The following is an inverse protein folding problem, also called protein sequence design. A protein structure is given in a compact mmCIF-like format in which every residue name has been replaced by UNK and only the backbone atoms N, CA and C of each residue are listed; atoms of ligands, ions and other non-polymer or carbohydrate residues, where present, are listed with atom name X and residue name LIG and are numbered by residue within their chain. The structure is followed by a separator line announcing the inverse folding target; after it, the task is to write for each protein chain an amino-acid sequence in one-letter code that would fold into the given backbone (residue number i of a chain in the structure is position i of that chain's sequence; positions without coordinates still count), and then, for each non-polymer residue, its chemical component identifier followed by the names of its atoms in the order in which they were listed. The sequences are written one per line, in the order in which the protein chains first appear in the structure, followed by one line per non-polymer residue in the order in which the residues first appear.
data_IF_637580853151
#
_entry.id   IF_637580853151
#
_cell.length_a   1.000
_cell.length_b   1.000
_cell.length_c   1.000
_cell.angle_alpha   90.00
_cell.angle_beta   90.00
_cell.angle_gamma   90.00
#
_symmetry.space_group_name_H-M   'P 1'
#
loop_
_entity.id
_entity.type
_entity.pdbx_description
1 polymer ?
#
# COMPACT_ATOMS: atom_id res chain seq x y z
N UNK A 1 26.34 13.13 -15.10
CA UNK A 1 27.92 14.17 -14.43
C UNK A 1 27.36 14.61 -13.63
N UNK A 2 25.84 14.76 -12.55
CA UNK A 2 25.56 15.17 -11.53
C UNK A 2 25.87 13.83 -10.33
N UNK A 3 26.01 12.85 -10.89
CA UNK A 3 25.69 11.48 -9.54
C UNK A 3 27.65 11.58 -9.50
N UNK A 4 28.93 12.04 -10.36
CA UNK A 4 30.08 11.68 -9.90
C UNK A 4 29.84 13.17 -8.96
N UNK A 5 29.70 14.24 -8.90
CA UNK A 5 29.43 15.28 -8.28
C UNK A 5 29.21 15.20 -6.56
N UNK A 6 27.72 14.19 -6.89
CA UNK A 6 27.10 13.92 -5.84
C UNK A 6 28.26 12.91 -4.97
N UNK A 7 28.50 12.30 -5.69
CA UNK A 7 29.70 10.94 -4.99
C UNK A 7 30.59 11.97 -4.25
N UNK A 8 31.11 13.06 -4.84
CA UNK A 8 32.48 13.36 -4.35
C UNK A 8 31.93 14.30 -3.21
N UNK A 9 31.17 14.83 -3.05
CA UNK A 9 30.87 15.48 -1.81
C UNK A 9 30.21 14.44 -0.83
N UNK A 10 29.79 13.70 -1.14
CA UNK A 10 29.73 12.80 -0.07
C UNK A 10 30.83 11.92 0.44
N UNK A 11 32.11 11.82 -0.28
CA UNK A 11 33.30 11.17 0.26
C UNK A 11 33.71 12.21 0.99
N UNK A 12 34.07 13.89 0.47
CA UNK A 12 34.13 14.92 1.21
C UNK A 12 33.52 14.53 3.00
N UNK A 13 32.70 14.48 3.02
CA UNK A 13 31.54 14.51 4.04
C UNK A 13 32.36 13.58 5.09
N UNK A 14 32.72 12.27 4.50
CA UNK A 14 32.99 11.06 5.10
C UNK A 14 34.52 11.55 5.51
N UNK A 15 35.28 11.74 4.89
CA UNK A 15 36.19 12.45 5.30
C UNK A 15 36.59 13.80 6.47
N UNK A 16 35.44 14.26 6.34
CA UNK A 16 35.57 15.31 7.17
C UNK A 16 35.15 14.96 8.96
N UNK A 17 34.15 13.91 8.78
CA UNK A 17 33.56 13.19 9.95
C UNK A 17 34.39 12.44 10.53
N UNK A 18 35.50 11.65 9.87
CA UNK A 18 36.59 10.58 10.18
C UNK A 18 37.93 11.39 10.84
N UNK A 19 38.06 12.51 9.94
CA UNK A 19 38.68 13.54 11.25
C UNK A 19 38.26 13.90 12.03
N UNK A 20 37.42 14.43 12.83
CA UNK A 20 36.59 14.84 14.27
C UNK A 20 36.51 13.35 14.83
N UNK A 21 36.80 12.59 14.45
CA UNK A 21 36.68 11.56 15.80
C UNK A 21 37.56 11.04 16.10
N UNK A 22 38.13 10.51 17.15
CA UNK A 22 38.50 9.58 18.87
C UNK A 22 39.34 8.37 17.82
N UNK A 23 40.50 8.42 18.09
CA UNK A 23 41.16 7.52 17.44
C UNK A 23 40.74 6.00 18.15
N UNK A 24 39.81 5.57 19.65
CA UNK A 24 39.41 4.62 20.24
C UNK A 24 38.21 4.35 19.01
N UNK A 25 37.66 5.31 18.52
CA UNK A 25 35.97 5.41 17.67
C UNK A 25 36.51 4.82 16.33
N UNK A 26 37.71 5.00 15.91
CA UNK A 26 37.99 4.96 14.29
C UNK A 26 38.95 3.47 14.27
N UNK A 27 39.45 3.10 15.41
CA UNK A 27 39.78 1.46 16.04
C UNK A 27 38.38 0.72 16.11
N UNK A 28 37.20 1.09 16.51
CA UNK A 28 36.22 0.63 16.65
C UNK A 28 35.11 -0.11 15.14
N UNK A 29 35.38 1.03 14.15
CA UNK A 29 35.37 1.08 13.05
C UNK A 29 36.01 0.04 12.28
N UNK A 30 37.96 0.14 12.24
CA UNK A 30 38.09 -0.66 11.51
C UNK A 30 38.22 -2.37 12.38
N UNK A 31 37.91 -2.66 13.68
CA UNK A 31 37.56 -3.60 14.13
C UNK A 31 36.21 -4.28 13.79
N UNK A 32 35.70 -3.18 13.10
CA UNK A 32 34.31 -3.88 12.62
C UNK A 32 33.38 -3.81 14.21
N UNK A 33 33.44 -2.89 15.44
CA UNK A 33 32.57 -2.99 16.31
C UNK A 33 31.60 -1.74 15.88
N UNK A 34 32.45 -1.11 15.37
CA UNK A 34 31.37 0.48 15.16
C UNK A 34 31.01 0.39 13.74
N UNK A 35 29.87 0.74 12.98
CA UNK A 35 29.67 0.72 11.63
C UNK A 35 29.10 2.57 11.42
N UNK A 36 29.10 2.84 10.22
CA UNK A 36 29.17 4.29 9.59
C UNK A 36 27.88 3.86 9.45
N UNK A 37 26.86 4.95 9.52
CA UNK A 37 25.62 5.18 9.04
C UNK A 37 24.97 6.66 8.58
N UNK A 38 24.10 6.98 7.51
CA UNK A 38 24.87 7.93 6.87
C UNK A 38 22.98 8.61 7.43
N UNK A 39 22.39 9.17 8.78
CA UNK A 39 21.35 9.11 8.95
C UNK A 39 21.03 11.03 7.74
N UNK A 40 20.03 11.09 7.12
CA UNK A 40 19.75 12.04 6.14
C UNK A 40 19.55 11.51 4.47
N UNK A 41 19.73 10.00 4.17
CA UNK A 41 18.94 9.38 3.60
C UNK A 41 17.45 9.70 4.22
N UNK A 42 16.63 9.07 3.09
CA UNK A 42 15.28 8.60 4.29
C UNK A 42 15.00 7.53 4.61
N UNK A 43 16.19 7.17 5.75
CA UNK A 43 16.09 6.17 6.53
C UNK A 43 14.68 5.77 7.19
N UNK A 44 13.74 7.12 7.29
CA UNK A 44 12.64 6.15 7.54
C UNK A 44 11.78 6.22 5.84
N UNK A 45 12.51 4.81 5.53
CA UNK A 45 11.61 3.90 4.62
C UNK A 45 10.29 3.55 5.37
N UNK A 46 10.25 3.48 6.49
CA UNK A 46 8.71 3.50 6.68
C UNK A 46 7.56 4.71 6.56
N UNK A 47 8.24 5.78 6.35
CA UNK A 47 7.84 6.97 6.27
C UNK A 47 7.14 7.22 4.76
N UNK A 48 8.56 6.89 3.73
CA UNK A 48 7.79 6.45 2.41
C UNK A 48 6.53 5.95 1.97
N UNK A 49 6.20 6.46 0.74
CA UNK A 49 4.97 6.14 0.21
C UNK A 49 5.84 4.80 -0.92
N UNK A 50 4.75 3.70 -1.35
CA UNK A 50 5.09 2.47 -1.76
C UNK A 50 5.88 2.51 -3.31
N UNK A 51 5.54 3.87 -3.79
CA UNK A 51 5.81 4.32 -5.27
C UNK A 51 7.31 4.78 -4.83
N UNK A 52 7.99 5.96 -3.94
CA UNK A 52 9.00 6.36 -3.55
C UNK A 52 9.66 4.66 -3.00
N UNK A 53 9.64 3.92 -2.22
CA UNK A 53 10.16 2.82 -2.11
C UNK A 53 10.61 2.18 -3.52
N UNK A 54 9.70 1.81 -4.56
CA UNK A 54 9.60 1.09 -5.61
C UNK A 54 10.84 1.71 -6.64
N UNK A 55 10.48 3.14 -6.36
CA UNK A 55 11.28 4.16 -7.22
C UNK A 55 13.04 4.06 -6.65
N UNK A 56 13.08 3.88 -5.58
CA UNK A 56 14.55 3.63 -4.70
C UNK A 56 14.53 1.94 -4.49
N UNK A 57 13.94 1.22 -5.06
CA UNK A 57 14.13 -0.19 -5.36
C UNK A 57 14.72 -0.13 -6.96
N UNK A 58 13.97 0.70 -7.65
CA UNK A 58 14.50 0.35 -8.90
C UNK A 58 16.38 1.00 -9.54
N UNK A 59 16.38 2.19 -8.64
CA UNK A 59 17.54 2.85 -8.52
C UNK A 59 18.81 2.17 -7.66
N UNK A 60 18.56 1.33 -6.88
CA UNK A 60 19.44 0.21 -6.59
C UNK A 60 19.41 -0.91 -7.47
N UNK A 61 18.94 -1.10 -8.26
CA UNK A 61 18.73 -2.40 -9.48
C UNK A 61 18.01 -3.78 -8.78
N UNK A 62 17.54 -3.68 -7.72
CA UNK A 62 17.05 -4.94 -6.72
C UNK A 62 15.80 -5.62 -7.54
N UNK A 63 15.55 -7.06 -8.30
CA UNK A 63 14.71 -7.41 -8.57
C UNK A 63 13.58 -8.06 -7.60
N UNK A 64 13.12 -8.41 -7.99
CA UNK A 64 11.39 -8.81 -7.85
C UNK A 64 10.45 -7.70 -6.76
N UNK A 65 10.89 -6.62 -6.70
CA UNK A 65 9.97 -5.63 -6.09
C UNK A 65 8.24 -5.64 -5.91
N UNK A 66 7.93 -6.18 -7.49
CA UNK A 66 6.53 -6.00 -8.03
C UNK A 66 5.97 -6.19 -7.55
N UNK A 67 5.69 -6.92 -6.84
CA UNK A 67 4.61 -7.90 -6.01
C UNK A 67 4.83 -7.54 -4.01
N UNK A 68 5.79 -7.46 -4.10
CA UNK A 68 5.96 -7.54 -2.55
C UNK A 68 5.67 -5.51 -1.81
N UNK A 69 5.09 -5.76 -0.54
CA UNK A 69 4.48 -5.35 0.54
C UNK A 69 5.54 -4.14 0.87
N UNK A 70 4.81 -3.04 1.49
CA UNK A 70 5.52 -2.11 1.69
C UNK A 70 6.47 -2.30 3.04
N UNK A 71 6.25 -3.56 3.69
CA UNK A 71 7.38 -4.10 4.84
C UNK A 71 8.49 -4.81 4.26
N UNK A 72 7.85 -5.80 3.20
CA UNK A 72 8.58 -6.09 2.71
C UNK A 72 9.96 -5.51 1.19
N UNK A 73 9.48 -4.55 1.15
CA UNK A 73 10.27 -3.36 0.51
C UNK A 73 11.03 -2.81 1.31
N UNK A 74 10.97 -2.25 2.41
CA UNK A 74 11.60 -1.82 3.25
C UNK A 74 13.01 -2.83 3.79
N UNK A 75 12.60 -4.09 4.11
CA UNK A 75 13.19 -5.29 4.17
C UNK A 75 14.35 -5.62 3.22
N UNK A 76 13.88 -5.30 2.10
CA UNK A 76 14.79 -5.89 0.72
C UNK A 76 16.06 -4.76 0.38
N UNK A 77 15.35 -3.36 0.86
CA UNK A 77 16.26 -2.28 0.72
C UNK A 77 17.23 -1.85 2.38
N UNK A 78 16.86 -2.44 3.14
CA UNK A 78 17.50 -2.41 3.88
C UNK A 78 18.74 -3.77 4.02
N UNK A 79 18.86 -4.83 3.19
CA UNK A 79 19.61 -5.66 3.07
C UNK A 79 19.46 -6.65 3.73
N UNK A 80 18.15 -6.96 4.60
CA UNK A 80 18.26 -8.12 5.47
C UNK A 80 17.67 -9.33 4.59
N UNK A 81 18.31 -10.29 3.73
CA UNK A 81 17.96 -10.99 2.94
C UNK A 81 18.34 -12.52 3.28
N UNK A 82 17.74 -12.88 4.43
CA UNK A 82 17.95 -14.29 5.17
C UNK A 82 16.71 -14.50 6.08
N UNK A 83 15.61 -15.76 6.15
CA UNK A 83 15.39 -16.92 5.90
C UNK A 83 14.06 -17.07 5.86
N UNK A 84 13.32 -18.43 4.84
CA UNK A 84 12.48 -18.75 5.30
C UNK A 84 13.09 -19.96 4.53
N UNK A 85 12.02 -21.18 5.58
CA UNK A 85 11.07 -21.59 5.86
C UNK A 85 11.16 -22.59 6.88
N UNK A 86 9.82 -23.26 7.50
CA UNK A 86 9.84 -24.57 7.25
C UNK A 86 7.96 -24.56 7.28
N UNK A 87 7.28 -25.24 6.44
CA UNK A 87 6.23 -25.78 6.96
C UNK A 87 6.55 -27.32 7.75
N UNK A 88 5.16 -27.64 8.26
CA UNK A 88 4.78 -29.15 7.84
C UNK A 88 3.27 -29.32 7.99
N UNK A 89 2.19 -29.59 7.08
CA UNK A 89 1.33 -29.86 7.00
C UNK A 89 1.15 -31.56 7.83
N UNK A 90 0.05 -32.09 9.04
CA UNK A 90 -1.13 -32.86 8.25
C UNK A 90 -2.18 -32.52 8.48
N UNK A 91 -3.33 -33.41 8.42
CA UNK A 91 -3.47 -34.54 7.14
C UNK A 91 -5.04 -34.39 7.37
N UNK A 92 -6.23 -34.60 5.93
CA UNK A 92 -7.30 -34.82 5.67
C UNK A 92 -8.14 -35.89 6.98
N UNK A 93 -9.20 -35.62 7.10
CA UNK A 93 -10.00 -36.48 6.08
C UNK A 93 -11.91 -36.15 5.90
N UNK A 94 -11.58 -36.26 4.84
CA UNK A 94 -13.42 -35.42 4.28
C UNK A 94 -13.81 -37.07 4.43
N UNK A 95 -15.08 -37.29 4.94
CA UNK A 95 -16.27 -37.40 3.71
C UNK A 95 -17.39 -36.44 4.63
N UNK A 96 -18.36 -35.60 3.71
CA UNK A 96 -19.56 -35.89 3.48
C UNK A 96 -20.44 -34.63 2.39
N UNK A 97 -20.68 -35.01 1.07
CA UNK A 97 -21.69 -34.16 0.86
C UNK A 97 -23.32 -34.90 1.49
N UNK A 98 -24.20 -33.97 1.60
CA UNK A 98 -25.39 -33.75 0.62
C UNK A 98 -25.84 -32.54 1.11
N UNK A 99 -26.34 -32.20 -0.52
CA UNK A 99 -27.83 -31.11 -0.41
C UNK A 99 -27.61 -29.27 -0.10
N UNK A 100 -28.16 -28.52 -1.28
CA UNK A 100 -28.99 -27.45 -0.96
C UNK A 100 -27.89 -26.11 -0.82
N UNK A 101 -28.23 -25.38 -1.78
CA UNK A 101 -28.49 -23.42 -1.31
C UNK A 101 -29.53 -22.98 -0.61
N UNK A 102 -29.40 -21.65 -0.14
CA UNK A 102 -28.46 -20.50 -0.74
C UNK A 102 -27.71 -19.84 0.31
N UNK A 103 -27.40 -18.83 -0.30
CA UNK A 103 -26.01 -18.14 0.50
C UNK A 103 -26.46 -17.54 2.03
N UNK A 104 -25.76 -17.41 3.04
CA UNK A 104 -25.99 -16.42 3.84
C UNK A 104 -25.06 -15.73 4.04
N UNK A 105 -25.00 -14.73 4.36
CA UNK A 105 -23.81 -13.22 4.53
C UNK A 105 -22.91 -13.66 5.78
N UNK A 106 -21.76 -12.55 6.08
CA UNK A 106 -21.44 -12.23 7.20
C UNK A 106 -19.71 -12.83 7.01
N UNK A 107 -19.35 -12.09 5.93
CA UNK A 107 -17.75 -11.75 6.64
C UNK A 107 -17.79 -10.54 7.00
N UNK A 108 -18.57 -9.96 8.28
CA UNK A 108 -18.34 -8.64 9.09
C UNK A 108 -16.96 -8.35 9.34
N UNK A 109 -15.89 -7.41 8.82
CA UNK A 109 -15.16 -6.40 10.18
C UNK A 109 -13.93 -6.24 9.34
N UNK A 110 -13.10 -4.95 9.57
CA UNK A 110 -13.62 -3.81 10.41
C UNK A 110 -14.43 -2.74 9.86
N UNK A 111 -14.81 -1.91 10.92
CA UNK A 111 -14.64 -0.58 11.38
C UNK A 111 -15.84 0.13 10.69
N UNK A 112 -16.17 -0.41 9.55
CA UNK A 112 -16.92 0.77 8.45
C UNK A 112 -18.23 0.10 7.78
N UNK A 113 -19.39 0.32 8.11
CA UNK A 113 -20.56 -0.01 7.41
C UNK A 113 -20.96 0.36 5.79
N UNK A 114 -20.57 -0.93 5.03
CA UNK A 114 -20.25 -0.85 3.82
C UNK A 114 -21.23 -0.41 3.31
N UNK A 115 -22.22 -1.25 2.99
CA UNK A 115 -23.73 -1.02 3.02
C UNK A 115 -24.48 0.47 3.51
N UNK A 116 -24.36 0.89 4.79
CA UNK A 116 -24.56 2.20 4.97
C UNK A 116 -24.09 3.46 3.86
N UNK A 117 -22.84 3.05 3.59
CA UNK A 117 -22.02 3.94 2.98
C UNK A 117 -22.79 3.67 1.68
N UNK A 118 -22.77 3.07 0.60
CA UNK A 118 -23.56 2.50 -0.23
C UNK A 118 -24.33 3.06 -0.20
N UNK A 119 -25.47 3.14 0.69
CA UNK A 119 -26.80 3.16 0.61
C UNK A 119 -26.79 5.23 0.64
N UNK A 120 -26.03 5.79 1.60
CA UNK A 120 -25.98 7.13 1.53
C UNK A 120 -25.32 7.39 -0.09
N UNK A 121 -24.23 6.84 -0.69
CA UNK A 121 -23.73 7.43 -2.20
C UNK A 121 -24.91 6.88 -2.94
N UNK A 122 -25.57 6.29 -2.93
CA UNK A 122 -26.84 6.52 -3.79
C UNK A 122 -28.03 7.56 -3.72
N UNK A 123 -28.09 8.02 -2.22
CA UNK A 123 -28.63 9.08 -1.75
C UNK A 123 -28.28 10.19 -2.41
N UNK A 124 -27.14 10.79 -2.60
CA UNK A 124 -25.85 11.76 -3.04
C UNK A 124 -26.45 12.28 -4.05
N UNK A 125 -26.46 13.42 -4.45
CA UNK A 125 -27.18 13.97 -6.01
C UNK A 125 -25.86 13.88 -6.82
N UNK A 126 -24.81 14.66 -6.29
CA UNK A 126 -23.82 15.04 -6.90
C UNK A 126 -22.32 13.66 -7.17
N UNK A 127 -21.97 13.93 -7.92
CA UNK A 127 -20.02 13.09 -8.07
C UNK A 127 -19.67 13.75 -7.01
N UNK A 128 -19.71 15.13 -6.73
CA UNK A 128 -18.92 15.90 -5.61
C UNK A 128 -18.97 15.68 -4.23
N UNK A 129 -20.35 15.86 -4.25
CA UNK A 129 -20.53 15.61 -2.63
C UNK A 129 -20.41 13.54 -2.34
N UNK A 130 -20.15 12.88 -3.11
CA UNK A 130 -20.16 11.83 -2.82
C UNK A 130 -18.79 11.39 -2.99
N UNK A 131 -17.93 12.07 -3.65
CA UNK A 131 -16.11 12.55 -3.24
C UNK A 131 -16.14 12.72 -1.87
N UNK A 132 -16.40 14.00 -1.84
CA UNK A 132 -16.26 14.88 -0.48
C UNK A 132 -17.00 13.90 1.12
N UNK A 133 -17.98 12.88 1.13
CA UNK A 133 -18.06 12.10 1.61
C UNK A 133 -17.54 10.49 1.80
N UNK A 134 -16.92 10.45 0.89
CA UNK A 134 -15.78 9.18 0.67
C UNK A 134 -14.57 9.72 1.61
N UNK A 135 -14.00 10.77 1.42
CA UNK A 135 -12.90 11.74 1.83
C UNK A 135 -13.10 11.98 3.06
N UNK A 136 -13.97 12.25 3.78
CA UNK A 136 -14.24 12.49 5.05
C UNK A 136 -14.63 10.90 5.65
N UNK A 137 -14.96 9.97 5.23
CA UNK A 137 -14.62 8.82 6.38
C UNK A 137 -13.58 8.44 5.90
N UNK A 138 -12.33 8.51 5.54
CA UNK A 138 -10.86 8.45 5.18
C UNK A 138 -10.66 7.03 5.14
N UNK A 139 -11.29 6.31 4.23
CA UNK A 139 -11.97 4.73 3.86
C UNK A 139 -10.56 4.35 3.47
N UNK A 140 -10.00 3.33 4.00
CA UNK A 140 -8.52 2.41 3.39
C UNK A 140 -9.70 1.62 1.71
N UNK A 141 -8.71 1.33 1.47
CA UNK A 141 -8.26 0.59 -0.13
C UNK A 141 -9.21 -1.23 0.40
N UNK A 142 -9.32 -1.99 1.50
CA UNK A 142 -9.91 -2.46 1.67
C UNK A 142 -11.94 -2.19 2.14
N UNK A 143 -11.79 -1.29 3.01
CA UNK A 143 -13.20 -0.31 3.06
C UNK A 143 -13.89 -0.27 1.73
N UNK A 144 -13.41 0.51 0.68
CA UNK A 144 -13.70 0.92 -0.84
C UNK A 144 -13.77 -0.43 -1.42
N UNK A 145 -13.18 -1.29 -1.24
CA UNK A 145 -13.48 -2.96 -1.90
C UNK A 145 -14.73 -3.30 -1.32
N UNK A 146 -15.03 -2.85 0.23
CA UNK A 146 -16.27 -3.54 0.64
C UNK A 146 -17.49 -2.81 -0.22
N UNK A 147 -17.26 -1.60 -0.58
CA UNK A 147 -18.35 -0.58 -0.66
C UNK A 147 -18.03 -1.16 -2.31
N UNK A 148 -17.58 -1.07 -3.04
CA UNK A 148 -17.71 -1.39 -4.23
C UNK A 148 -18.45 -2.93 -4.75
N UNK A 149 -18.13 -4.04 -3.38
CA UNK A 149 -18.72 -5.28 -3.78
C UNK A 149 -20.18 -5.11 -3.51
N UNK A 150 -20.80 -4.34 -2.37
CA UNK A 150 -22.24 -3.75 -2.34
C UNK A 150 -22.76 -2.86 -3.16
N UNK A 151 -21.82 -2.26 -4.24
CA UNK A 151 -22.35 -1.76 -5.48
C UNK A 151 -22.14 -2.91 -6.80
N UNK A 152 -22.13 -3.71 -6.45
CA UNK A 152 -22.10 -5.23 -7.16
C UNK A 152 -20.94 -4.95 -8.28
N UNK A 153 -20.08 -4.26 -8.40
CA UNK A 153 -18.90 -3.96 -9.32
C UNK A 153 -17.67 -5.09 -9.34
N UNK A 154 -17.89 -5.84 -9.93
CA UNK A 154 -16.87 -6.69 -10.27
C UNK A 154 -15.56 -6.35 -11.18
N UNK A 155 -14.17 -7.31 -11.18
CA UNK A 155 -13.56 -6.66 -11.81
C UNK A 155 -12.56 -6.00 -10.92
N UNK A 156 -12.69 -5.19 -9.75
CA UNK A 156 -12.31 -3.98 -9.17
C UNK A 156 -10.73 -4.05 -8.52
N UNK A 157 -10.21 -5.12 -7.98
CA UNK A 157 -9.11 -5.48 -7.33
C UNK A 157 -8.25 -5.31 -7.71
N UNK A 158 -7.66 -5.39 -9.45
CA UNK A 158 -6.87 -4.62 -9.95
C UNK A 158 -6.92 -3.07 -10.06
N UNK A 159 -7.67 -2.47 -9.80
CA UNK A 159 -7.88 -0.85 -10.15
C UNK A 159 -7.05 0.02 -8.42
N UNK A 160 -6.60 0.87 -8.92
CA UNK A 160 -5.94 2.18 -8.06
C UNK A 160 -7.08 2.77 -7.38
N UNK A 161 -6.62 2.93 -6.65
CA UNK A 161 -7.65 3.78 -5.05
C UNK A 161 -8.37 5.12 -6.04
N UNK A 162 -7.90 5.64 -6.37
CA UNK A 162 -8.57 7.01 -7.20
C UNK A 162 -9.43 6.37 -8.78
N UNK A 163 -9.10 5.14 -8.88
CA UNK A 163 -9.72 4.22 -10.09
C UNK A 163 -11.42 4.02 -9.85
N UNK A 164 -11.07 3.43 -8.65
CA UNK A 164 -11.85 2.20 -8.06
C UNK A 164 -13.25 3.23 -6.83
N UNK A 165 -12.37 4.49 -6.54
CA UNK A 165 -13.55 5.73 -5.83
C UNK A 165 -13.90 5.99 -7.33
N UNK A 166 -13.81 5.94 -8.51
CA UNK A 166 -14.36 6.93 -9.48
C UNK A 166 -15.17 6.00 -9.95
N UNK A 167 -15.01 4.69 -10.19
CA UNK A 167 -15.81 3.82 -10.55
C UNK A 167 -16.78 3.40 -9.56
N UNK A 168 -16.97 3.38 -8.33
CA UNK A 168 -17.83 3.33 -7.47
C UNK A 168 -18.69 4.78 -7.18
N UNK A 169 -18.60 6.53 -7.35
CA UNK A 169 -19.01 7.09 -7.58
C UNK A 169 -19.83 6.68 -9.02
N UNK A 170 -19.67 6.63 -10.27
CA UNK A 170 -20.08 6.25 -11.26
C UNK A 170 -20.85 5.73 -11.26
N UNK A 171 -21.12 4.26 -10.39
CA UNK A 171 -21.92 2.85 -10.10
C UNK A 171 -23.27 3.48 -9.29
N UNK A 172 -22.64 4.05 -8.42
CA UNK A 172 -24.07 4.94 -6.79
C UNK A 172 -24.55 6.01 -7.85
N UNK A 173 -23.97 7.03 -8.72
CA UNK A 173 -24.62 8.02 -9.08
C UNK A 173 -25.05 7.99 -10.82
N UNK A 174 -24.24 7.01 -11.22
CA UNK A 174 -24.58 7.15 -12.73
C UNK A 174 -25.91 6.58 -13.02
N UNK A 175 -26.31 5.45 -11.92
CA UNK A 175 -27.54 5.03 -12.69
C UNK A 175 -28.94 5.92 -12.79
N UNK A 176 -28.55 7.03 -11.88
CA UNK A 176 -29.47 7.55 -11.56
C UNK A 176 -29.52 9.55 -12.68
N UNK A 177 -28.45 9.11 -12.93
CA UNK A 177 -27.94 10.36 -14.11
C UNK A 177 -28.81 10.38 -15.26
N UNK A 178 -29.05 9.15 -15.19
CA UNK A 178 -29.92 7.97 -16.83
C UNK A 178 -31.23 8.33 -16.50
N UNK A 179 -31.77 8.63 -15.20
CA UNK A 179 -33.05 8.94 -15.16
C UNK A 179 -33.49 10.48 -14.77
N UNK A 180 -32.40 11.41 -14.77
CA UNK A 180 -32.11 13.00 -14.13
C UNK A 180 -32.48 13.75 -15.55
N UNK A 181 -31.97 13.21 -16.35
CA UNK A 181 -32.13 13.69 -17.84
C UNK A 181 -33.77 13.20 -18.56
N UNK A 182 -34.63 12.15 -17.81
CA UNK A 182 -35.77 12.32 -18.30
C UNK A 182 -36.79 12.92 -16.99
N UNK A 183 -36.40 13.80 -16.20
CA UNK A 183 -37.37 14.57 -15.69
C UNK A 183 -37.34 16.39 -16.43
N UNK A 184 -36.53 15.79 -17.43
CA UNK A 184 -36.24 17.66 -18.36
C UNK A 184 -37.46 17.45 -19.78
N UNK A 185 -37.88 16.53 -19.45
CA UNK A 185 -39.28 16.47 -20.87
C UNK A 185 -40.50 16.57 -20.00
#
# INVERSE_FOLDING_TARGET
MTDLKKLAALQARVYEFLAEQDEATLDAILGGTARLAVTGLPDDLSKLTVKELKALAADRGVRGYGKLRKAELVALLTGNGAEAPPTPAPAAPAPVRPVASPPPAAVARPGVDAAAIAAQLRSTETEAEGAAYLDAQHLDRESLLAVAAELQLTRVDRLSRKELERRVLKQAIGARRKFAGLRKW
#
